data_IF_400305537014
#
_entry.id   IF_400305537014
#
_cell.length_a   1.000
_cell.length_b   1.000
_cell.length_c   1.000
_cell.angle_alpha   90.00
_cell.angle_beta   90.00
_cell.angle_gamma   90.00
#
_symmetry.space_group_name_H-M   'P 1'
#
loop_
_entity.id
_entity.type
_entity.pdbx_description
1 polymer ?
#
# COMPACT_ATOMS: atom_id res chain seq x y z
N UNK A 1 -32.37 22.45 37.43
CA UNK A 1 -32.19 20.81 36.36
C UNK A 1 -31.53 21.43 35.20
N UNK A 2 -30.54 21.61 34.84
CA UNK A 2 -29.50 22.24 33.84
C UNK A 2 -29.21 21.29 32.48
N UNK A 3 -29.77 20.89 31.96
CA UNK A 3 -29.40 20.27 30.90
C UNK A 3 -27.80 20.34 29.93
N UNK A 4 -27.09 20.24 30.47
CA UNK A 4 -25.65 20.26 29.46
C UNK A 4 -25.89 19.04 28.54
N UNK A 5 -25.87 19.76 26.65
CA UNK A 5 -25.75 19.33 25.98
C UNK A 5 -24.28 18.26 25.77
N UNK A 6 -24.84 17.20 25.31
CA UNK A 6 -23.47 15.44 25.23
C UNK A 6 -23.00 16.08 23.43
N UNK A 7 -22.24 16.76 23.60
CA UNK A 7 -21.05 16.74 22.10
C UNK A 7 -20.54 15.53 21.84
N UNK A 8 -20.85 14.70 21.28
CA UNK A 8 -20.32 13.16 20.72
C UNK A 8 -19.04 13.44 20.89
N UNK A 9 -18.61 13.24 21.56
CA UNK A 9 -17.02 12.68 21.63
C UNK A 9 -17.14 10.98 21.77
N UNK A 10 -16.64 10.84 20.26
CA UNK A 10 -15.73 9.76 20.20
C UNK A 10 -15.03 9.22 21.17
N UNK A 11 -15.23 8.27 22.22
CA UNK A 11 -14.64 7.72 23.62
C UNK A 11 -13.38 6.86 22.82
N UNK A 12 -12.28 7.83 22.61
CA UNK A 12 -10.92 6.75 22.07
C UNK A 12 -10.61 6.27 23.83
N UNK A 13 -11.17 4.63 23.38
CA UNK A 13 -10.58 3.93 24.81
C UNK A 13 -8.99 4.57 24.58
N UNK A 14 -8.56 4.71 25.92
CA UNK A 14 -7.03 4.71 25.78
C UNK A 14 -6.30 3.63 25.28
N UNK A 15 -6.09 2.93 25.01
CA UNK A 15 -5.33 1.66 25.55
C UNK A 15 -4.12 2.28 25.81
N UNK A 16 -3.69 0.97 27.53
CA UNK A 16 -2.76 0.65 27.76
C UNK A 16 -1.43 0.42 27.30
N UNK A 17 -0.38 1.36 26.77
CA UNK A 17 0.63 0.88 26.08
C UNK A 17 1.52 0.22 26.97
N UNK A 18 2.09 -0.55 26.41
CA UNK A 18 3.40 -1.63 27.42
C UNK A 18 4.76 -1.57 26.63
N UNK A 19 5.67 -1.65 27.23
CA UNK A 19 7.11 -1.31 26.81
C UNK A 19 7.42 -2.70 26.63
N UNK A 20 8.75 -2.73 25.49
CA UNK A 20 9.09 -4.33 25.53
C UNK A 20 10.33 -3.90 26.35
N UNK A 21 10.76 -5.34 26.75
CA UNK A 21 11.96 -5.45 27.87
C UNK A 21 12.96 -5.41 27.02
N UNK A 22 13.27 -5.23 26.08
CA UNK A 22 14.41 -5.71 25.46
C UNK A 22 14.68 -4.79 24.62
N UNK A 23 13.73 -4.21 23.67
CA UNK A 23 14.62 -2.89 23.09
C UNK A 23 13.76 -0.99 23.76
N UNK A 24 13.09 -1.48 24.44
CA UNK A 24 12.15 -0.17 24.73
C UNK A 24 11.21 0.15 24.19
N UNK A 25 10.54 -0.18 23.24
CA UNK A 25 9.30 0.34 22.13
C UNK A 25 8.46 -0.02 22.81
N UNK A 26 7.68 1.28 22.64
CA UNK A 26 6.10 1.20 23.03
C UNK A 26 5.19 0.18 22.04
N UNK A 27 4.49 -0.44 22.77
CA UNK A 27 3.54 -1.44 21.68
C UNK A 27 2.07 -1.39 22.50
N UNK A 28 1.14 -1.72 21.76
CA UNK A 28 -0.54 -1.55 22.08
C UNK A 28 -0.61 -3.18 22.98
N UNK A 29 -1.27 -2.82 24.16
CA UNK A 29 -1.71 -4.09 25.24
C UNK A 29 -1.90 -5.30 24.32
N UNK A 30 -2.50 -5.31 23.63
CA UNK A 30 -2.67 -6.10 22.36
C UNK A 30 -1.62 -6.63 21.78
N UNK A 31 -0.55 -6.23 21.77
CA UNK A 31 0.73 -6.65 20.51
C UNK A 31 0.90 -8.07 21.96
N UNK A 32 1.10 -9.41 20.85
CA UNK A 32 2.15 -10.43 21.19
C UNK A 32 3.35 -10.36 21.30
N UNK A 33 4.12 -9.56 20.64
CA UNK A 33 5.29 -9.20 19.57
C UNK A 33 5.64 -7.94 19.44
N UNK A 34 6.56 -7.99 20.42
CA UNK A 34 7.21 -6.16 19.65
C UNK A 34 7.29 -5.91 18.43
N UNK A 35 6.59 -5.21 17.87
CA UNK A 35 7.00 -4.60 16.49
C UNK A 35 8.36 -3.91 15.85
N UNK A 36 8.72 -3.68 16.66
CA UNK A 36 10.49 -3.47 16.34
C UNK A 36 11.37 -4.69 16.45
N UNK A 37 11.65 -5.43 17.55
CA UNK A 37 12.48 -6.55 17.86
C UNK A 37 11.53 -8.16 18.14
N UNK A 38 10.32 -8.34 17.61
CA UNK A 38 10.14 -9.47 17.62
C UNK A 38 9.68 -9.84 19.02
N UNK A 39 10.30 -9.78 20.46
CA UNK A 39 10.50 -10.20 21.62
C UNK A 39 9.28 -10.31 22.16
N UNK A 40 8.21 -10.95 23.03
CA UNK A 40 7.31 -11.13 23.69
C UNK A 40 7.35 -10.06 25.21
N UNK A 41 8.48 -10.15 25.62
CA UNK A 41 8.27 -9.70 26.87
C UNK A 41 7.93 -8.28 26.73
N UNK A 42 6.75 -7.70 28.02
CA UNK A 42 6.67 -6.37 28.00
C UNK A 42 6.85 -6.04 29.39
N UNK A 43 7.23 -4.86 29.81
CA UNK A 43 6.69 -4.16 31.09
C UNK A 43 5.86 -3.17 31.25
N UNK A 44 5.10 -3.38 32.00
CA UNK A 44 4.36 -2.27 32.09
C UNK A 44 5.17 -0.90 32.18
N UNK A 45 4.66 0.50 31.49
CA UNK A 45 4.94 2.10 31.65
C UNK A 45 4.81 2.47 32.86
N UNK A 46 6.17 2.55 33.30
CA UNK A 46 6.48 3.47 34.78
C UNK A 46 5.49 4.79 34.82
N UNK A 47 4.50 5.27 35.93
CA UNK A 47 3.47 6.28 35.74
C UNK A 47 4.33 7.42 35.48
N UNK A 48 5.42 7.58 35.62
CA UNK A 48 5.90 9.28 35.70
C UNK A 48 6.41 9.49 33.94
N UNK A 49 6.70 7.90 32.95
CA UNK A 49 6.67 8.04 31.93
C UNK A 49 5.54 7.82 31.26
N UNK A 50 3.94 7.35 31.75
CA UNK A 50 3.06 7.65 31.38
C UNK A 50 2.89 9.28 31.15
N UNK A 51 2.85 10.26 32.28
CA UNK A 51 3.03 11.74 32.19
C UNK A 51 3.81 12.50 31.07
N UNK A 52 4.78 12.09 30.85
CA UNK A 52 5.60 12.71 29.82
C UNK A 52 5.56 12.17 28.72
N UNK A 53 4.62 10.80 28.20
CA UNK A 53 4.29 10.43 27.27
C UNK A 53 3.01 10.76 27.17
N UNK A 54 2.24 11.33 27.72
CA UNK A 54 0.60 11.57 27.93
C UNK A 54 0.50 13.25 27.02
N UNK A 55 1.61 14.28 27.22
CA UNK A 55 1.46 15.07 26.04
C UNK A 55 2.36 15.01 25.08
N UNK A 56 3.31 14.39 25.07
CA UNK A 56 4.04 14.26 23.54
C UNK A 56 4.01 12.94 22.82
N UNK A 57 3.63 11.60 23.64
CA UNK A 57 2.68 10.53 22.68
C UNK A 57 1.22 10.83 22.28
N UNK A 58 0.88 11.83 21.52
CA UNK A 58 0.03 11.64 20.37
C UNK A 58 0.75 10.51 19.64
N UNK A 59 0.37 9.25 19.34
CA UNK A 59 0.81 8.04 18.66
C UNK A 59 2.21 8.26 17.96
N UNK A 60 3.15 7.66 18.32
CA UNK A 60 3.42 7.43 16.71
C UNK A 60 2.69 7.12 15.25
N UNK A 61 2.29 8.09 15.41
CA UNK A 61 1.86 8.71 13.85
C UNK A 61 3.06 8.04 12.91
N UNK A 62 3.16 6.59 12.28
CA UNK A 62 4.33 6.42 11.87
C UNK A 62 4.30 7.33 10.78
N UNK A 63 5.79 7.98 10.65
CA UNK A 63 6.07 8.64 9.92
C UNK A 63 5.66 8.62 8.40
N UNK A 64 4.31 10.04 8.35
CA UNK A 64 3.86 9.35 6.71
C UNK A 64 4.66 9.37 5.69
N UNK A 65 4.46 8.67 5.13
CA UNK A 65 5.76 8.48 3.99
C UNK A 65 4.57 8.76 2.48
N UNK A 66 5.69 10.02 1.90
CA UNK A 66 5.14 10.05 0.70
C UNK A 66 5.94 9.69 -0.19
N UNK A 67 4.92 8.54 -1.27
CA UNK A 67 5.39 8.10 -2.71
C UNK A 67 5.13 8.96 -3.34
N UNK A 68 6.01 9.51 -4.76
CA UNK A 68 5.72 10.71 -5.45
C UNK A 68 5.15 9.93 -6.98
N UNK A 69 4.03 10.74 -7.37
CA UNK A 69 3.24 9.72 -8.26
C UNK A 69 4.59 9.47 -9.44
N UNK A 70 4.98 10.35 -9.82
CA UNK A 70 6.29 9.58 -11.19
C UNK A 70 7.02 8.76 -10.81
N UNK A 71 6.90 8.32 -9.33
CA UNK A 71 7.90 7.00 -9.31
C UNK A 71 6.98 5.86 -8.93
N UNK A 72 5.42 6.27 -8.89
CA UNK A 72 4.71 4.68 -8.61
C UNK A 72 4.11 4.74 -10.55
N UNK A 73 4.31 5.81 -11.03
CA UNK A 73 4.15 5.48 -12.44
C UNK A 73 5.86 5.06 -13.64
N UNK A 74 6.57 5.65 -13.06
CA UNK A 74 7.94 4.95 -13.47
C UNK A 74 7.67 3.44 -13.27
N UNK A 75 7.90 3.10 -11.56
CA UNK A 75 7.77 1.56 -11.60
C UNK A 75 7.08 0.74 -11.29
N UNK A 76 5.77 1.37 -11.76
CA UNK A 76 4.46 0.34 -12.47
C UNK A 76 4.89 -0.01 -14.44
N UNK A 77 5.75 0.83 -14.76
CA UNK A 77 6.00 0.88 -15.87
C UNK A 77 7.60 -0.16 -16.56
N UNK A 78 8.45 0.17 -15.30
CA UNK A 78 9.72 -1.09 -15.51
C UNK A 78 9.22 -2.26 -14.86
N UNK A 79 8.16 -2.50 -13.75
CA UNK A 79 7.93 -3.44 -13.43
C UNK A 79 6.74 -4.39 -14.30
N UNK A 80 6.44 -3.71 -15.61
CA UNK A 80 5.38 -4.41 -16.23
C UNK A 80 4.01 -4.96 -15.64
N UNK A 81 3.66 -3.42 -14.69
CA UNK A 81 2.19 -3.61 -14.01
C UNK A 81 2.72 -4.27 -12.29
N UNK A 82 3.65 -5.35 -11.79
CA UNK A 82 3.98 -5.41 -10.93
C UNK A 82 4.07 -5.53 -9.65
N UNK A 83 4.57 -3.14 -9.83
CA UNK A 83 4.62 -3.03 -8.89
C UNK A 83 3.36 -2.66 -8.36
N UNK A 84 2.15 -3.26 -8.66
CA UNK A 84 0.50 -2.97 -8.25
C UNK A 84 0.75 -3.84 -6.60
N UNK A 85 1.08 -4.90 -6.67
CA UNK A 85 1.58 -5.85 -5.58
C UNK A 85 2.68 -4.88 -4.32
N UNK A 86 3.47 -4.48 -4.55
CA UNK A 86 4.03 -3.68 -3.91
C UNK A 86 3.88 -2.19 -3.27
N UNK A 87 3.04 -1.89 -4.53
CA UNK A 87 2.62 -0.49 -3.84
C UNK A 87 1.15 -0.78 -3.00
N UNK A 88 0.46 -1.84 -3.10
CA UNK A 88 -0.95 -2.46 -2.10
C UNK A 88 -0.04 -2.38 -1.15
N UNK A 89 1.08 -3.37 -0.77
CA UNK A 89 1.37 -3.58 0.56
C UNK A 89 2.16 -2.37 1.59
N UNK A 90 2.90 -1.37 0.51
CA UNK A 90 3.18 -0.55 1.52
C UNK A 90 2.03 0.79 1.82
N UNK A 91 1.16 0.81 0.98
CA UNK A 91 0.07 1.63 1.52
C UNK A 91 -0.93 1.40 2.15
N UNK A 92 -1.10 -0.25 2.38
CA UNK A 92 -1.58 -0.53 3.58
C UNK A 92 -1.14 -0.42 4.70
N UNK A 93 0.35 -0.50 4.69
CA UNK A 93 1.18 -0.85 5.98
C UNK A 93 1.17 0.50 6.52
N UNK A 94 1.53 1.52 5.31
CA UNK A 94 1.00 2.95 6.06
C UNK A 94 -0.11 3.34 6.84
N UNK A 95 -0.97 2.82 6.14
CA UNK A 95 -2.92 3.16 6.32
C UNK A 95 -2.61 2.01 8.05
N UNK A 96 -2.08 1.05 7.54
CA UNK A 96 -2.50 0.37 9.72
C UNK A 96 -2.22 0.94 10.43
N UNK A 97 -1.60 1.70 10.84
CA UNK A 97 -1.57 2.68 12.08
C UNK A 97 -2.84 3.59 12.08
N UNK A 98 -3.71 4.31 10.93
CA UNK A 98 -5.09 4.97 11.08
C UNK A 98 -6.13 3.96 10.94
N UNK A 99 -5.98 3.13 10.80
CA UNK A 99 -7.35 1.78 10.94
C UNK A 99 -7.41 1.08 11.98
N UNK A 100 -8.39 1.35 12.68
CA UNK A 100 -8.79 0.00 14.14
C UNK A 100 -8.53 -1.37 13.26
N UNK A 101 -8.29 -2.47 14.01
CA UNK A 101 -8.12 -3.73 14.11
C UNK A 101 -6.65 -4.53 13.31
N UNK A 102 -6.94 -5.87 12.89
CA UNK A 102 -5.65 -6.78 12.84
C UNK A 102 -5.41 -6.32 11.07
N UNK A 103 -4.29 -5.89 11.07
CA UNK A 103 -3.97 -5.47 9.50
C UNK A 103 -2.55 -5.95 9.01
N UNK A 104 -2.92 -7.13 8.15
CA UNK A 104 -1.72 -7.81 7.40
C UNK A 104 -1.32 -7.45 5.98
N UNK A 105 -0.32 -6.31 6.14
CA UNK A 105 -0.38 -5.75 4.56
C UNK A 105 0.08 -6.54 3.16
N UNK A 106 0.52 -7.66 3.76
CA UNK A 106 1.18 -8.78 2.85
C UNK A 106 0.29 -9.42 2.54
N UNK A 107 -0.58 -9.66 2.83
CA UNK A 107 -1.85 -10.59 2.73
C UNK A 107 -2.99 -10.37 1.89
N UNK A 108 -3.21 -9.07 2.49
CA UNK A 108 -3.83 -7.75 1.40
C UNK A 108 -3.10 -7.64 -0.06
N UNK A 109 -1.27 -7.52 -0.03
CA UNK A 109 -1.23 -7.44 -1.38
C UNK A 109 -1.52 -8.94 -2.03
N UNK A 110 -0.81 -9.82 -1.60
CA UNK A 110 -0.97 -11.25 -2.17
C UNK A 110 -2.49 -11.88 -2.33
N UNK A 111 -3.60 -11.25 -2.09
CA UNK A 111 -4.76 -11.33 -2.27
C UNK A 111 -5.10 -10.87 -3.18
N UNK A 112 -4.42 -9.63 -4.46
CA UNK A 112 -5.04 -9.70 -5.80
C UNK A 112 -4.53 -10.75 -6.80
N UNK A 113 -3.51 -11.44 -6.20
CA UNK A 113 -3.13 -12.55 -7.20
C UNK A 113 -4.79 -13.69 -7.04
N UNK A 114 -5.36 -13.91 -6.61
CA UNK A 114 -6.65 -14.35 -6.71
C UNK A 114 -7.63 -13.98 -7.35
N UNK A 115 -8.54 -14.65 -8.25
CA UNK A 115 -9.05 -14.49 -9.19
C UNK A 115 -10.44 -13.73 -8.69
N UNK A 116 -11.14 -13.12 -9.30
CA UNK A 116 -12.24 -12.65 -8.68
C UNK A 116 -12.63 -11.39 -7.69
N UNK A 117 -11.44 -12.80 -6.08
CA UNK A 117 -11.06 -12.01 -4.81
C UNK A 117 -10.48 -11.06 -4.57
N UNK A 118 -9.34 -10.63 -5.95
CA UNK A 118 -8.33 -9.15 -5.92
C UNK A 118 -9.65 -8.06 -6.62
N UNK A 119 -10.13 -8.20 -7.39
CA UNK A 119 -11.34 -6.79 -7.61
C UNK A 119 -11.97 -6.39 -6.36
N UNK A 120 -12.41 -7.34 -5.76
CA UNK A 120 -12.84 -6.92 -4.39
C UNK A 120 -12.22 -6.31 -3.27
N UNK A 121 -11.04 -6.75 -3.37
CA UNK A 121 -9.72 -6.05 -2.59
C UNK A 121 -9.62 -5.00 -3.04
N UNK A 122 -9.14 -4.84 -4.37
CA UNK A 122 -8.82 -3.11 -5.21
C UNK A 122 -10.26 -2.37 -4.59
N UNK A 123 -11.13 -2.94 -5.00
CA UNK A 123 -12.43 -1.64 -4.17
C UNK A 123 -12.23 -1.26 -2.89
N UNK A 124 -12.20 -2.59 -1.88
CA UNK A 124 -12.10 -1.94 -0.04
C UNK A 124 -10.86 -0.96 0.04
N UNK A 125 -9.81 -1.10 -0.93
CA UNK A 125 -8.74 -0.25 -0.54
C UNK A 125 -8.56 1.09 -0.63
N UNK A 126 -8.92 1.19 -2.43
CA UNK A 126 -9.54 2.36 -2.73
C UNK A 126 -10.68 3.33 -1.95
N UNK A 127 -11.84 2.05 -1.51
CA UNK A 127 -12.87 2.97 -0.87
C UNK A 127 -12.16 3.35 0.96
N UNK A 128 -11.52 2.30 1.25
CA UNK A 128 -10.61 2.83 2.98
C UNK A 128 -9.48 4.40 2.84
N UNK A 129 -8.76 4.33 1.12
CA UNK A 129 -8.39 5.88 0.96
C UNK A 129 -9.12 6.78 0.99
N UNK A 130 -10.25 6.65 0.21
CA UNK A 130 -11.30 7.83 0.10
C UNK A 130 -11.98 8.05 1.63
N UNK A 131 -12.08 7.13 2.38
CA UNK A 131 -12.66 6.88 3.83
C UNK A 131 -11.84 8.13 4.51
N UNK A 132 -10.29 7.65 4.79
CA UNK A 132 -9.26 8.49 5.21
C UNK A 132 -9.40 9.98 4.85
N UNK A 133 -9.69 9.94 3.49
CA UNK A 133 -9.57 11.57 2.64
C UNK A 133 -10.14 12.37 3.36
N UNK A 134 -11.50 11.66 2.97
CA UNK A 134 -12.83 12.28 3.66
C UNK A 134 -12.48 12.81 5.01
N UNK A 135 -12.07 12.51 6.38
CA UNK A 135 -11.64 12.44 7.53
C UNK A 135 -11.19 13.70 7.79
N UNK A 136 -9.96 14.22 6.55
CA UNK A 136 -9.71 14.84 6.79
C UNK A 136 -9.90 16.20 5.97
N UNK A 137 -11.02 16.12 5.04
CA UNK A 137 -11.78 17.01 4.16
C UNK A 137 -11.15 17.21 2.88
N UNK A 138 -10.32 16.17 2.09
CA UNK A 138 -9.13 15.51 1.51
C UNK A 138 -10.65 15.37 0.55
N UNK A 139 -10.89 15.65 -0.74
CA UNK A 139 -11.79 15.41 -1.92
C UNK A 139 -10.91 13.97 -2.23
N UNK A 140 -11.63 13.11 -2.43
CA UNK A 140 -11.17 12.00 -3.59
C UNK A 140 -11.66 12.52 -4.63
N UNK A 141 -10.46 11.89 -5.31
CA UNK A 141 -10.20 12.14 -6.97
C UNK A 141 -11.04 10.59 -7.67
N UNK A 142 -10.83 9.57 -7.48
CA UNK A 142 -11.02 7.92 -7.84
C UNK A 142 -12.50 7.45 -7.28
N UNK A 143 -13.61 6.65 -8.16
CA UNK A 143 -14.56 6.13 -7.89
C UNK A 143 -13.73 4.70 -7.84
N UNK A 144 -13.98 3.79 -6.14
CA UNK A 144 -13.68 2.46 -5.84
C UNK A 144 -14.28 1.45 -7.26
N UNK A 145 -15.58 1.67 -7.45
CA UNK A 145 -16.02 1.03 -9.25
C UNK A 145 -14.91 1.32 -10.36
N UNK A 146 -14.42 2.60 -10.69
CA UNK A 146 -14.21 2.80 -11.62
C UNK A 146 -12.64 1.61 -11.35
N UNK A 147 -12.11 1.73 -10.54
CA UNK A 147 -10.56 1.35 -9.93
C UNK A 147 -10.74 -0.15 -10.73
N UNK A 148 -11.73 -0.96 -10.11
CA UNK A 148 -11.99 -2.14 -10.60
C UNK A 148 -12.34 -2.21 -12.21
N UNK A 149 -12.94 -1.38 -12.30
CA UNK A 149 -13.40 -1.79 -13.85
C UNK A 149 -12.30 -1.82 -14.66
N UNK A 150 -10.90 -0.76 -14.32
CA UNK A 150 -9.48 -0.57 -15.05
C UNK A 150 -8.93 -1.97 -14.24
N UNK A 151 -8.82 -2.32 -13.49
CA UNK A 151 -8.13 -3.49 -13.34
C UNK A 151 -8.65 -4.89 -14.13
N UNK A 152 -9.98 -5.13 -14.30
CA UNK A 152 -10.32 -6.13 -15.00
C UNK A 152 -10.34 -5.85 -16.11
N UNK A 153 -10.35 -4.56 -17.23
CA UNK A 153 -9.80 -4.60 -18.35
C UNK A 153 -8.28 -5.03 -18.62
N UNK A 154 -7.43 -4.44 -17.50
CA UNK A 154 -6.06 -5.03 -17.37
C UNK A 154 -5.75 -6.39 -17.41
N UNK A 155 -6.59 -6.76 -16.62
CA UNK A 155 -6.17 -8.52 -16.16
C UNK A 155 -6.93 -9.02 -17.63
N UNK A 156 -7.93 -9.02 -18.34
CA UNK A 156 -8.45 -9.15 -19.91
C UNK A 156 -7.23 -9.48 -20.74
N UNK A 157 -7.25 -8.16 -21.24
CA UNK A 157 -5.80 -7.60 -21.75
C UNK A 157 -4.45 -8.65 -21.65
N UNK A 158 -4.26 -8.60 -20.41
CA UNK A 158 -2.93 -9.89 -20.16
C UNK A 158 -3.14 -10.92 -20.41
N UNK A 159 -4.76 -11.28 -19.92
CA UNK A 159 -5.22 -12.94 -20.60
C UNK A 159 -5.28 -12.99 -22.43
N UNK A 160 -5.13 -11.95 -22.60
CA UNK A 160 -5.27 -12.02 -24.78
C UNK A 160 -3.86 -12.05 -24.98
N UNK A 161 -3.13 -11.55 -24.15
CA UNK A 161 -1.80 -11.76 -24.78
C UNK A 161 -1.06 -12.98 -24.66
N UNK A 162 -1.55 -14.32 -23.66
CA UNK A 162 -1.15 -15.03 -24.09
C UNK A 162 -1.38 -15.69 -25.13
N UNK A 163 -2.13 -15.63 -25.79
CA UNK A 163 -2.55 -16.11 -27.15
C UNK A 163 -2.01 -15.62 -28.78
N UNK A 164 -1.18 -14.63 -28.09
CA UNK A 164 -0.64 -13.46 -29.43
C UNK A 164 1.01 -14.06 -29.27
N UNK A 165 1.41 -14.37 -30.52
CA UNK A 165 2.23 -14.45 -31.38
C UNK A 165 3.73 -13.38 -31.42
N UNK A 166 3.13 -12.56 -32.18
CA UNK A 166 3.37 -11.04 -32.28
C UNK A 166 4.17 -10.51 -31.56
N UNK A 167 5.41 -10.03 -30.83
CA UNK A 167 5.56 -9.67 -29.82
C UNK A 167 5.54 -7.85 -29.88
N UNK A 168 5.29 -7.60 -30.91
CA UNK A 168 5.30 -5.76 -30.96
C UNK A 168 3.46 -5.59 -30.24
N UNK A 169 2.84 -6.94 -30.72
CA UNK A 169 1.31 -6.40 -30.02
C UNK A 169 1.32 -7.22 -28.88
N UNK A 170 2.14 -7.96 -28.36
CA UNK A 170 2.23 -8.25 -26.84
C UNK A 170 2.95 -6.96 -26.33
N UNK A 171 3.75 -6.22 -26.92
CA UNK A 171 4.36 -4.91 -26.05
C UNK A 171 3.18 -3.81 -25.77
N UNK A 172 2.57 -3.54 -26.59
CA UNK A 172 1.58 -2.66 -27.06
C UNK A 172 0.44 -3.30 -25.51
N UNK A 173 0.17 -4.23 -26.06
CA UNK A 173 -1.08 -4.80 -25.19
C UNK A 173 -0.62 -4.55 -23.73
N UNK A 174 0.63 -4.93 -23.48
CA UNK A 174 1.19 -5.00 -21.78
C UNK A 174 1.77 -3.07 -21.66
N UNK A 175 1.52 -2.39 -22.31
CA UNK A 175 2.13 -0.60 -22.37
C UNK A 175 0.83 -0.38 -21.90
N UNK A 176 -0.38 -0.58 -22.34
CA UNK A 176 -2.02 -0.86 -22.47
C UNK A 176 -2.73 -0.83 -20.91
N UNK A 177 -2.43 -1.93 -20.89
CA UNK A 177 -2.93 -2.84 -19.38
C UNK A 177 -2.02 -1.68 -18.23
N UNK A 178 -0.84 -2.10 -18.53
CA UNK A 178 -0.44 -1.65 -17.42
C UNK A 178 -0.49 0.26 -17.17
N UNK A 179 -0.77 0.92 -17.82
CA UNK A 179 -1.58 2.22 -17.99
C UNK A 179 -2.17 2.27 -17.05
N UNK A 180 -3.71 1.04 -17.61
CA UNK A 180 -5.30 0.86 -17.01
C UNK A 180 -4.79 0.93 -15.17
N UNK A 181 -3.85 0.10 -14.93
CA UNK A 181 -3.62 -0.32 -13.40
C UNK A 181 -2.88 1.40 -12.83
N UNK A 182 -2.00 1.57 -13.55
CA UNK A 182 -1.24 2.65 -13.01
C UNK A 182 -1.86 3.71 -12.84
N UNK A 183 -3.17 4.53 -13.81
CA UNK A 183 -3.98 5.54 -13.38
C UNK A 183 -4.62 5.47 -12.15
N UNK A 184 -5.56 4.54 -11.63
CA UNK A 184 -5.65 4.54 -10.68
C UNK A 184 -5.00 4.30 -9.57
N UNK A 185 -4.07 4.26 -9.89
CA UNK A 185 -2.84 3.56 -8.10
C UNK A 185 -2.15 5.01 -8.56
N UNK A 186 -2.00 6.04 -9.36
CA UNK A 186 -1.80 7.00 -8.93
C UNK A 186 -2.78 8.29 -8.46
N UNK A 187 -3.58 8.20 -9.13
CA UNK A 187 -5.09 8.98 -8.42
C UNK A 187 -4.79 8.82 -7.02
N UNK A 188 -4.70 7.17 -6.46
CA UNK A 188 -5.41 7.13 -5.13
C UNK A 188 -4.46 7.83 -4.21
N UNK A 189 -2.58 7.25 -4.99
CA UNK A 189 -1.70 7.67 -4.27
C UNK A 189 -1.51 9.53 -3.66
N UNK A 190 -2.03 10.26 -4.79
CA UNK A 190 -1.99 11.56 -4.65
C UNK A 190 -2.99 11.97 -3.55
N UNK A 191 -3.95 11.31 -3.45
CA UNK A 191 -5.23 11.53 -2.32
C UNK A 191 -4.67 11.13 -0.78
N UNK A 192 -4.00 9.67 -1.57
CA UNK A 192 -2.95 9.24 0.10
C UNK A 192 -1.57 10.53 0.69
N UNK A 193 -1.17 11.31 -0.75
CA UNK A 193 -0.24 12.46 -0.11
C UNK A 193 -0.68 13.34 0.36
N UNK A 194 -1.93 13.51 -0.08
CA UNK A 194 -2.64 14.79 0.64
C UNK A 194 -3.33 14.68 1.56
N UNK A 195 -3.18 13.77 2.15
CA UNK A 195 -3.98 13.08 3.32
C UNK A 195 -3.08 13.43 4.37
N UNK A 196 -1.64 13.07 3.74
CA UNK A 196 -0.86 12.65 5.03
C UNK A 196 -0.06 14.11 5.08
N UNK A 197 -0.37 15.21 4.24
CA UNK A 197 0.07 16.20 3.99
C UNK A 197 -0.75 17.13 5.09
N UNK A 198 -1.92 16.86 5.06
CA UNK A 198 -3.05 17.57 6.08
C UNK A 198 -2.53 16.88 7.52
N UNK A 199 -2.74 15.54 7.89
CA UNK A 199 -3.06 14.99 8.82
C UNK A 199 -1.72 15.13 10.28
N UNK A 200 -0.71 15.65 9.47
CA UNK A 200 0.65 15.57 10.06
C UNK A 200 0.71 16.97 9.79
N UNK A 201 1.56 17.68 11.36
CA UNK A 201 2.91 18.58 11.36
C UNK A 201 3.22 18.64 10.18
N UNK A 202 3.63 20.28 9.73
CA UNK A 202 4.79 20.63 8.93
C UNK A 202 6.23 20.06 9.80
N UNK A 203 6.99 18.97 8.70
CA UNK A 203 7.87 18.86 9.13
C UNK A 203 8.56 17.41 9.59
N UNK A 204 6.82 16.61 9.34
CA UNK A 204 6.96 15.10 10.17
C UNK A 204 6.78 14.08 9.12
N UNK A 205 6.78 14.99 7.83
CA UNK A 205 6.46 14.45 6.16
C UNK A 205 7.92 14.23 5.41
N UNK A 206 7.84 12.18 5.68
CA UNK A 206 8.96 12.15 4.99
C UNK A 206 8.99 11.44 3.48
N UNK A 207 9.70 11.35 2.67
CA UNK A 207 9.77 11.11 1.49
C UNK A 207 10.23 9.31 1.64
N UNK A 208 9.16 8.49 1.32
CA UNK A 208 9.61 6.91 0.83
C UNK A 208 11.00 6.89 0.36
N UNK A 209 12.13 5.97 1.39
CA UNK A 209 13.10 5.66 0.70
C UNK A 209 12.60 4.73 -0.83
N UNK A 210 13.50 3.86 -1.46
CA UNK A 210 13.85 3.04 -2.58
C UNK A 210 13.50 1.73 -1.58
N UNK A 211 12.44 0.77 -1.23
CA UNK A 211 12.55 -0.54 -0.67
C UNK A 211 13.05 -1.49 -1.08
N UNK A 212 13.96 -2.49 -0.50
CA UNK A 212 14.32 -3.91 -1.06
C UNK A 212 13.26 -4.05 -2.12
N UNK A 213 11.77 -4.44 -1.53
CA UNK A 213 10.80 -4.80 -2.03
C UNK A 213 10.41 -4.72 -3.38
N UNK A 214 10.63 -3.73 -3.86
CA UNK A 214 10.59 -2.13 -4.69
C UNK A 214 11.55 -3.06 -5.80
N UNK A 215 12.90 -2.45 -5.41
CA UNK A 215 13.87 -2.81 -6.52
C UNK A 215 13.63 -4.93 -6.62
N UNK A 216 13.45 -5.24 -5.97
CA UNK A 216 13.21 -6.70 -6.65
C UNK A 216 12.34 -6.68 -7.47
N UNK A 217 10.83 -6.00 -7.55
CA UNK A 217 9.60 -6.15 -8.36
C UNK A 217 10.31 -5.22 -9.49
N UNK A 218 10.99 -4.02 -9.58
CA UNK A 218 11.39 -3.63 -10.86
C UNK A 218 12.49 -4.78 -11.63
N UNK A 219 13.26 -5.20 -10.91
CA UNK A 219 14.62 -6.13 -11.51
C UNK A 219 13.57 -6.96 -12.00
N UNK A 220 13.06 -7.85 -11.78
CA UNK A 220 12.24 -8.96 -12.31
C UNK A 220 11.45 -8.05 -13.60
N UNK A 221 10.60 -6.95 -13.35
CA UNK A 221 10.42 -6.44 -14.69
C UNK A 221 10.81 -5.99 -15.65
N UNK A 222 12.37 -5.61 -15.18
CA UNK A 222 13.36 -5.18 -16.07
C UNK A 222 13.62 -6.72 -16.99
N UNK A 223 14.00 -7.73 -16.87
CA UNK A 223 14.39 -8.69 -16.88
C UNK A 223 12.97 -9.04 -17.68
N UNK A 224 11.68 -8.91 -17.67
CA UNK A 224 10.85 -9.93 -18.15
C UNK A 224 10.52 -8.92 -19.45
N UNK A 225 11.01 -7.61 -19.51
CA UNK A 225 10.91 -6.49 -20.58
C UNK A 225 12.07 -6.99 -21.88
N UNK A 226 13.27 -7.55 -21.50
CA UNK A 226 14.39 -7.81 -21.77
C UNK A 226 13.69 -9.62 -22.59
N UNK A 227 12.99 -10.27 -21.92
CA UNK A 227 12.46 -11.62 -22.93
C UNK A 227 11.57 -11.28 -23.91
N UNK A 228 10.48 -9.93 -23.23
CA UNK A 228 9.83 -9.68 -24.54
C UNK A 228 10.26 -8.99 -25.99
N UNK A 229 11.69 -8.72 -25.93
CA UNK A 229 12.62 -8.30 -26.92
C UNK A 229 12.95 -9.38 -27.12
N UNK A 230 13.07 -10.21 -27.19
CA UNK A 230 14.02 -12.14 -27.53
C UNK A 230 12.63 -12.28 -29.01
N UNK A 231 13.39 -12.53 -29.86
CA UNK A 231 12.31 -13.11 -30.95
C UNK A 231 12.04 -14.43 -30.48
N UNK A 232 10.45 -14.64 -30.54
CA UNK A 232 10.40 -16.10 -30.49
C UNK A 232 10.73 -17.33 -31.75
N UNK A 233 11.23 -16.46 -32.76
CA UNK A 233 11.59 -17.63 -33.56
C UNK A 233 13.19 -18.04 -33.21
N UNK A 234 13.78 -17.68 -32.14
CA UNK A 234 15.24 -18.11 -31.61
C UNK A 234 14.97 -19.27 -30.54
N UNK A 235 13.36 -19.49 -29.56
CA UNK A 235 13.13 -20.11 -28.98
C UNK A 235 12.64 -21.83 -29.55
N UNK A 236 11.93 -21.31 -31.06
CA UNK A 236 11.78 -22.56 -31.91
C UNK A 236 12.95 -23.35 -32.56
N UNK A 237 14.09 -22.39 -32.78
CA UNK A 237 15.04 -22.88 -33.27
C UNK A 237 15.96 -23.80 -31.92
N UNK A 238 15.84 -23.25 -31.10
CA UNK A 238 16.48 -24.05 -29.32
C UNK A 238 15.94 -25.17 -29.53
N UNK A 239 14.66 -25.30 -29.75
CA UNK A 239 14.08 -26.45 -29.25
C UNK A 239 14.11 -27.60 -30.14
N UNK A 240 13.98 -27.14 -31.44
CA UNK A 240 14.53 -28.21 -32.73
C UNK A 240 15.68 -28.50 -32.70
N UNK A 241 16.53 -27.96 -31.91
CA UNK A 241 18.19 -28.15 -31.76
C UNK A 241 18.38 -29.67 -30.50
N UNK A 242 17.86 -29.84 -29.90
CA UNK A 242 17.21 -30.55 -28.99
C UNK A 242 16.39 -32.17 -29.38
#
# INVERSE_FOLDING_TARGET
MKLTALRGGVIVRRMTDKLCANCGEINSTASQFCSNCGVSEFNEVPPGLRDQLGDGAGSTRSSAVIISGNRVVLASFLSLGLYIFYWFYITWKHMASEIEGDNYPFWHAMTLNVPIYGFFRMHAHIRTINELAASQSVASTIAPGLAVVLLVLSTILNFVSFGIANNAAIILITLISTTLITVPMTMAQRVLNLYWGKALSPGSVRYARIGVGELIIVIIGIFGWILLFIPRSVHEQAEASF
#
